data_IF_211459601707
#
_entry.id   IF_211459601707
#
_cell.length_a   1.000
_cell.length_b   1.000
_cell.length_c   1.000
_cell.angle_alpha   90.00
_cell.angle_beta   90.00
_cell.angle_gamma   90.00
#
_symmetry.space_group_name_H-M   'P 1'
#
loop_
_entity.id
_entity.type
_entity.pdbx_description
1 polymer ?
#
# COMPACT_ATOMS: atom_id res chain seq x y z
N UNK A 1 16.28 1.72 12.34
CA UNK A 1 15.66 1.48 10.71
C UNK A 1 14.23 1.45 11.06
N UNK A 2 13.97 2.58 11.09
CA UNK A 2 12.28 2.88 11.06
C UNK A 2 11.76 2.75 9.91
N UNK A 3 11.25 1.26 9.57
CA UNK A 3 10.47 1.31 8.51
C UNK A 3 9.02 1.73 8.38
N UNK A 4 9.24 3.05 7.74
CA UNK A 4 8.10 3.79 7.57
C UNK A 4 7.02 3.15 6.51
N UNK A 5 6.01 2.32 7.23
CA UNK A 5 5.01 1.92 6.78
C UNK A 5 4.06 2.75 6.08
N UNK A 6 4.32 2.94 4.75
CA UNK A 6 3.47 3.40 3.97
C UNK A 6 1.42 2.82 4.19
N UNK A 7 1.99 1.95 4.33
CA UNK A 7 0.21 1.49 4.64
C UNK A 7 -0.15 1.52 6.12
N UNK A 8 0.33 2.57 6.93
CA UNK A 8 -0.41 2.61 8.25
C UNK A 8 -0.62 4.25 7.78
N UNK A 9 -0.15 4.87 6.81
CA UNK A 9 -0.60 6.61 6.80
C UNK A 9 -2.22 6.19 6.79
N UNK A 10 -2.77 7.42 6.86
CA UNK A 10 -4.20 7.76 7.00
C UNK A 10 -4.50 7.39 5.30
N UNK A 11 -3.44 8.15 4.48
CA UNK A 11 -3.92 8.57 3.08
C UNK A 11 -3.83 7.08 2.43
N UNK A 12 -3.02 5.90 2.95
CA UNK A 12 -3.29 4.32 2.64
C UNK A 12 -4.41 4.09 3.02
N UNK A 13 -4.93 4.05 4.51
CA UNK A 13 -5.85 3.39 5.08
C UNK A 13 -7.75 4.67 4.07
N UNK A 14 -7.13 5.86 4.01
CA UNK A 14 -8.16 6.19 3.33
C UNK A 14 -8.33 5.69 1.51
N UNK A 15 -6.86 4.93 0.91
CA UNK A 15 -7.60 4.50 -0.42
C UNK A 15 -7.91 3.49 -0.21
N UNK A 16 -7.51 2.28 1.08
CA UNK A 16 -8.01 0.90 1.08
C UNK A 16 -9.62 0.77 1.68
N UNK A 17 -10.43 2.09 1.81
CA UNK A 17 -11.13 2.21 2.69
C UNK A 17 -12.99 2.31 1.55
N UNK A 18 -13.64 1.55 1.97
CA UNK A 18 -14.84 1.53 1.27
C UNK A 18 -15.88 2.23 1.21
N UNK A 19 -15.37 3.07 2.29
CA UNK A 19 -16.45 4.30 2.76
C UNK A 19 -15.89 5.82 1.72
N UNK A 20 -14.58 5.63 1.23
CA UNK A 20 -14.00 7.14 0.97
C UNK A 20 -14.84 7.60 -0.55
N UNK A 21 -15.25 8.98 -0.90
CA UNK A 21 -15.61 9.57 -1.76
C UNK A 21 -14.64 9.51 -2.73
N UNK A 22 -14.92 9.35 -4.32
CA UNK A 22 -13.49 9.50 -5.15
C UNK A 22 -12.66 10.71 -4.78
N UNK A 23 -13.08 11.80 -4.81
CA UNK A 23 -12.61 13.09 -4.38
C UNK A 23 -11.70 12.79 -3.37
N UNK A 24 -12.05 12.11 -1.89
CA UNK A 24 -11.25 11.54 -1.02
C UNK A 24 -10.43 10.54 -1.65
N UNK A 25 -10.58 9.74 -2.56
CA UNK A 25 -9.43 8.68 -2.69
C UNK A 25 -8.25 9.38 -4.04
N UNK A 26 -8.96 10.09 -4.64
CA UNK A 26 -7.94 11.08 -5.35
C UNK A 26 -7.07 11.79 -4.78
N UNK A 27 -7.17 12.46 -3.63
CA UNK A 27 -6.61 13.26 -2.87
C UNK A 27 -5.57 12.36 -1.86
N UNK A 28 -6.00 11.64 -1.19
CA UNK A 28 -5.07 10.08 -0.80
C UNK A 28 -3.97 9.73 -1.43
N UNK A 29 -4.79 9.25 -2.70
CA UNK A 29 -3.45 8.75 -3.73
C UNK A 29 -2.42 9.95 -4.17
N UNK A 30 -2.91 11.36 -4.58
CA UNK A 30 -1.76 12.09 -4.70
C UNK A 30 -1.13 12.17 -3.23
N UNK A 31 -1.51 12.07 -2.37
CA UNK A 31 -0.69 12.81 -1.03
C UNK A 31 0.24 11.56 -1.24
N UNK A 32 -0.13 10.31 -0.54
CA UNK A 32 0.69 8.82 -1.12
C UNK A 32 1.81 9.04 -1.82
N UNK A 33 1.56 9.31 -3.42
CA UNK A 33 2.45 9.45 -4.31
C UNK A 33 3.55 10.34 -4.01
N UNK A 34 3.29 11.53 -3.22
CA UNK A 34 4.52 13.05 -2.88
C UNK A 34 4.96 12.01 -1.75
N UNK A 35 4.45 11.22 -0.44
CA UNK A 35 5.10 10.40 0.47
C UNK A 35 6.09 9.27 0.02
N UNK A 36 5.86 8.77 -1.26
CA UNK A 36 6.10 7.73 -2.16
C UNK A 36 7.78 8.14 -2.27
N UNK A 37 7.66 9.36 -3.15
CA UNK A 37 8.74 10.27 -3.87
C UNK A 37 9.03 10.90 -2.79
N UNK A 38 8.72 11.29 -1.47
CA UNK A 38 9.78 11.70 -0.62
C UNK A 38 10.79 10.45 0.00
N UNK A 39 9.92 8.79 0.16
CA UNK A 39 10.44 8.16 0.81
C UNK A 39 11.62 7.79 -0.21
N UNK A 40 11.55 7.52 -1.56
CA UNK A 40 12.89 7.45 -2.38
C UNK A 40 14.01 7.92 -2.33
N UNK A 41 13.74 9.82 -2.26
CA UNK A 41 14.70 10.77 -2.00
C UNK A 41 15.58 10.72 -0.54
N UNK A 42 14.44 9.84 0.30
CA UNK A 42 15.23 9.83 1.82
C UNK A 42 15.65 8.78 2.38
N UNK A 43 15.57 7.38 1.69
CA UNK A 43 16.01 5.88 2.23
C UNK A 43 17.26 5.99 1.49
N UNK A 44 18.44 5.69 2.34
CA UNK A 44 19.85 5.43 1.80
C UNK A 44 19.57 3.66 1.33
N UNK A 45 19.08 2.65 2.22
CA UNK A 45 19.04 1.77 2.08
C UNK A 45 18.06 1.17 0.98
N UNK A 46 18.96 1.22 -0.07
CA UNK A 46 18.12 0.23 -1.38
C UNK A 46 16.91 -1.06 -0.98
N UNK A 47 17.75 -1.93 -0.03
CA UNK A 47 16.60 -3.08 0.24
C UNK A 47 15.65 -2.93 1.18
N UNK A 48 15.70 -1.87 2.03
CA UNK A 48 14.45 -1.41 2.66
C UNK A 48 13.67 -0.52 1.92
N UNK A 49 14.05 0.24 0.65
CA UNK A 49 12.91 1.13 0.04
C UNK A 49 12.59 -0.22 -0.90
N UNK A 50 13.18 -1.12 -1.46
CA UNK A 50 12.72 -2.28 -2.16
C UNK A 50 11.58 -2.97 -1.89
N UNK A 51 11.73 -3.11 -0.05
CA UNK A 51 10.44 -4.11 0.64
C UNK A 51 9.31 -3.39 1.11
N UNK A 52 9.87 -1.63 1.24
CA UNK A 52 8.79 -0.81 1.53
C UNK A 52 7.81 -0.98 0.58
N UNK A 53 8.40 -0.43 -0.86
CA UNK A 53 7.73 -0.45 -2.03
C UNK A 53 6.96 -1.23 -2.57
N UNK A 54 7.85 -2.72 -2.02
CA UNK A 54 7.27 -4.26 -2.59
C UNK A 54 5.91 -4.83 -1.97
N UNK A 55 6.01 -4.31 -0.60
CA UNK A 55 4.59 -4.81 -0.01
C UNK A 55 3.31 -3.33 0.05
N UNK A 56 3.83 -2.27 -0.46
CA UNK A 56 2.59 -1.16 -0.69
C UNK A 56 1.98 -1.78 -1.42
N UNK A 57 2.69 -2.05 -2.97
CA UNK A 57 2.66 -2.48 -4.14
C UNK A 57 1.22 -3.70 -3.66
N UNK A 58 1.73 -4.49 -2.76
CA UNK A 58 1.10 -5.67 -2.86
C UNK A 58 -0.20 -5.51 -2.05
N UNK A 59 -0.38 -4.80 -1.25
CA UNK A 59 -1.24 -4.20 -0.20
C UNK A 59 -2.58 -3.54 -1.29
N UNK A 60 -2.28 -2.68 -2.39
CA UNK A 60 -2.85 -2.18 -2.96
C UNK A 60 -3.70 -3.06 -4.47
N UNK A 61 -3.10 -3.84 -4.89
CA UNK A 61 -3.11 -5.37 -6.09
C UNK A 61 -5.09 -5.45 -6.04
N UNK A 62 -5.46 -5.96 -4.42
CA UNK A 62 -7.03 -5.92 -4.82
C UNK A 62 -7.38 -4.85 -5.08
N UNK A 63 -7.37 -3.46 -5.36
CA UNK A 63 -7.90 -2.43 -5.94
C UNK A 63 -8.04 -2.62 -7.73
N UNK A 64 -7.00 -3.16 -7.80
CA UNK A 64 -6.43 -3.54 -9.05
C UNK A 64 -7.43 -3.71 -9.88
N UNK A 65 -7.62 -5.13 -9.07
CA UNK A 65 -8.16 -6.37 -9.53
C UNK A 65 -9.80 -6.03 -9.61
N UNK A 66 -10.35 -4.86 -9.29
CA UNK A 66 -12.07 -4.71 -9.81
C UNK A 66 -12.72 -5.49 -9.43
N UNK A 67 -13.51 -5.49 -8.49
CA UNK A 67 -14.95 -5.69 -7.78
C UNK A 67 -15.56 -7.69 -8.88
N UNK A 68 -14.38 -8.10 -8.88
CA UNK A 68 -14.57 -9.73 -8.81
C UNK A 68 -14.25 -10.52 -7.87
N UNK A 69 -15.22 -9.94 -6.46
CA UNK A 69 -15.11 -11.08 -5.42
C UNK A 69 -16.32 -11.82 -5.43
N UNK A 70 -16.46 -12.14 -6.28
CA UNK A 70 -17.45 -13.60 -6.58
C UNK A 70 -16.41 -14.66 -6.52
N UNK A 71 -16.74 -15.35 -5.26
CA UNK A 71 -15.52 -16.60 -5.03
C UNK A 71 -14.97 -16.34 -3.79
N UNK A 72 -15.84 -16.86 -2.38
CA UNK A 72 -15.56 -16.95 -1.49
C UNK A 72 -13.96 -16.34 -1.08
N UNK A 73 -13.76 -15.80 0.62
CA UNK A 73 -13.07 -14.65 1.53
C UNK A 73 -11.92 -15.57 1.39
N UNK A 74 -10.37 -16.12 0.81
CA UNK A 74 -9.53 -16.68 0.88
C UNK A 74 -8.47 -15.63 1.80
N UNK A 75 -8.43 -15.55 3.20
CA UNK A 75 -7.65 -14.65 3.93
C UNK A 75 -6.57 -14.88 3.55
N UNK A 76 -5.71 -13.86 3.10
CA UNK A 76 -4.41 -13.77 2.73
C UNK A 76 -4.06 -14.07 4.04
N UNK A 77 -3.60 -15.71 3.92
CA UNK A 77 -2.17 -16.71 5.05
C UNK A 77 -1.34 -17.01 3.77
N UNK A 78 -0.46 -15.33 3.47
CA UNK A 78 0.82 -15.59 3.08
C UNK A 78 1.54 -15.53 4.26
N UNK A 79 2.08 -17.13 4.17
CA UNK A 79 2.85 -17.12 5.38
C UNK A 79 4.63 -16.78 4.54
N UNK A 80 5.18 -15.98 5.08
CA UNK A 80 6.35 -15.45 4.37
C UNK A 80 7.18 -16.37 5.15
N UNK A 81 7.56 -17.47 4.37
CA UNK A 81 8.60 -18.26 4.75
C UNK A 81 9.81 -17.75 4.27
N UNK A 82 10.70 -16.98 4.94
CA UNK A 82 11.96 -16.74 5.01
C UNK A 82 12.57 -18.04 4.51
N UNK A 83 13.65 -18.49 3.65
CA UNK A 83 14.55 -19.21 3.80
C UNK A 83 15.64 -18.24 3.52
#
# INVERSE_FOLDING_TARGET
MIMLRLTQTEEFKMIISSCSTKEQEQKASENLMKRIIALCDAEGDSVSLFRTLRYTRFCLQPLQRGDSMDGEGEKCKETALCH
#
